data_IF_808676536370
#
_entry.id   IF_808676536370
#
_cell.length_a   1.000
_cell.length_b   1.000
_cell.length_c   1.000
_cell.angle_alpha   90.00
_cell.angle_beta   90.00
_cell.angle_gamma   90.00
#
_symmetry.space_group_name_H-M   'P 1'
#
loop_
_entity.id
_entity.type
_entity.pdbx_description
1 polymer ?
#
# COMPACT_ATOMS: atom_id res chain seq x y z
N UNK A 1 -13.14 2.10 -13.42
CA UNK A 1 -12.25 1.90 -13.25
C UNK A 1 -10.91 2.22 -14.13
N UNK A 2 -10.00 2.33 -13.92
CA UNK A 2 -9.31 2.24 -15.48
C UNK A 2 -7.77 1.56 -15.49
N UNK A 3 -7.74 0.54 -16.04
CA UNK A 3 -6.51 -0.31 -16.51
C UNK A 3 -5.21 0.17 -16.77
N UNK A 4 -4.35 -0.23 -16.51
CA UNK A 4 -2.86 -0.12 -16.63
C UNK A 4 -2.09 -1.10 -16.82
N UNK A 5 -1.31 -1.25 -18.23
CA UNK A 5 -0.19 -2.40 -18.21
C UNK A 5 0.97 -1.90 -17.87
N UNK A 6 1.77 -3.27 -17.09
CA UNK A 6 2.61 -2.93 -16.60
C UNK A 6 3.72 -1.96 -17.33
N UNK A 7 4.77 -1.21 -17.20
CA UNK A 7 5.71 -0.31 -18.07
C UNK A 7 6.24 -1.33 -18.87
N UNK A 8 6.15 -0.37 -20.07
CA UNK A 8 6.46 -1.04 -21.71
C UNK A 8 6.11 -2.62 -21.73
N UNK A 9 5.23 -3.02 -21.17
CA UNK A 9 4.67 -4.44 -21.52
C UNK A 9 5.63 -5.13 -20.97
N UNK A 10 6.80 -5.01 -19.97
CA UNK A 10 7.64 -5.27 -19.31
C UNK A 10 7.38 -6.92 -18.64
N UNK A 11 6.34 -7.31 -18.25
CA UNK A 11 5.46 -8.24 -17.50
C UNK A 11 3.93 -8.03 -18.14
N UNK A 12 3.36 -8.86 -18.94
CA UNK A 12 2.12 -9.10 -19.37
C UNK A 12 0.93 -9.76 -17.96
N UNK A 13 1.76 -10.63 -17.02
CA UNK A 13 1.27 -11.01 -16.03
C UNK A 13 0.67 -9.95 -15.01
N UNK A 14 1.08 -8.98 -15.00
CA UNK A 14 1.09 -7.67 -14.59
C UNK A 14 -0.08 -6.54 -14.43
N UNK A 15 -1.20 -6.02 -13.69
CA UNK A 15 -2.17 -5.63 -14.51
C UNK A 15 -2.30 -4.21 -13.61
N UNK A 16 -2.02 -3.16 -13.38
CA UNK A 16 -2.89 -2.18 -12.10
C UNK A 16 -3.97 -1.55 -12.57
N UNK A 17 -4.86 -1.63 -11.56
CA UNK A 17 -6.38 -0.97 -11.97
C UNK A 17 -6.65 0.63 -11.06
N UNK A 18 -6.80 1.38 -11.26
CA UNK A 18 -6.84 2.70 -10.65
C UNK A 18 -8.44 2.92 -10.91
N UNK A 19 -8.84 3.16 -9.32
CA UNK A 19 -10.09 2.63 -8.84
C UNK A 19 -10.67 4.10 -8.17
N UNK A 20 -12.28 4.57 -8.82
CA UNK A 20 -12.43 6.02 -9.05
C UNK A 20 -12.77 6.18 -7.38
N UNK A 21 -12.33 7.25 -6.63
CA UNK A 21 -12.53 7.47 -5.01
C UNK A 21 -14.17 6.88 -4.81
N UNK A 22 -14.01 6.61 -3.49
CA UNK A 22 -15.50 6.28 -2.79
C UNK A 22 -16.26 7.25 -2.01
N UNK A 23 -16.55 7.16 -0.59
CA UNK A 23 -17.32 8.01 -0.26
C UNK A 23 -17.76 8.91 -0.52
N UNK A 24 -19.06 9.10 -1.55
CA UNK A 24 -19.75 10.25 -2.27
C UNK A 24 -21.44 9.35 -2.88
N UNK A 25 -22.27 9.95 -2.75
CA UNK A 25 -24.12 9.41 -2.73
C UNK A 25 -23.69 8.05 -3.78
N UNK A 26 -23.12 8.86 -4.93
CA UNK A 26 -22.74 7.62 -5.83
C UNK A 26 -22.11 6.38 -5.66
N UNK A 27 -20.97 6.18 -4.66
CA UNK A 27 -19.82 5.55 -4.41
C UNK A 27 -20.22 5.31 -2.98
N UNK A 28 -21.31 4.93 -1.95
CA UNK A 28 -21.15 4.80 -0.68
C UNK A 28 -20.43 4.20 -0.10
N UNK A 29 -19.38 4.69 1.10
CA UNK A 29 -18.84 3.44 1.63
C UNK A 29 -19.40 2.38 2.07
N UNK A 30 -20.34 1.71 2.47
CA UNK A 30 -20.98 0.60 2.93
C UNK A 30 -21.03 -0.53 1.70
N UNK A 31 -21.00 -0.25 0.18
CA UNK A 31 -21.46 -0.82 -0.80
C UNK A 31 -19.63 -1.01 -1.23
N UNK A 32 -18.88 0.03 -1.42
CA UNK A 32 -18.00 0.32 -2.35
C UNK A 32 -17.15 -1.08 -2.87
N UNK A 33 -16.81 -2.07 -1.95
CA UNK A 33 -15.95 -3.11 -1.67
C UNK A 33 -16.39 -4.33 -3.15
N UNK A 34 -17.80 -4.35 -2.91
CA UNK A 34 -18.95 -5.00 -3.57
C UNK A 34 -18.80 -4.80 -4.90
N UNK A 35 -19.56 -3.46 -4.94
CA UNK A 35 -19.86 -2.69 -6.11
C UNK A 35 -18.44 -2.74 -7.19
N UNK A 36 -16.89 -2.34 -6.74
CA UNK A 36 -15.90 -2.38 -7.15
C UNK A 36 -15.13 -3.76 -7.30
N UNK A 37 -16.01 -4.65 -7.12
CA UNK A 37 -15.48 -6.52 -7.15
C UNK A 37 -13.58 -6.00 -6.64
N UNK A 38 -13.90 -6.02 -5.16
CA UNK A 38 -12.71 -5.96 -4.80
C UNK A 38 -12.11 -7.07 -4.09
N UNK A 39 -12.84 -8.10 -4.18
CA UNK A 39 -12.49 -9.05 -3.59
C UNK A 39 -11.90 -10.01 -4.90
N UNK A 40 -11.68 -9.47 -6.05
CA UNK A 40 -11.48 -10.26 -7.40
C UNK A 40 -10.00 -9.93 -7.66
N UNK A 41 -9.45 -9.20 -6.94
CA UNK A 41 -8.34 -8.82 -6.69
C UNK A 41 -7.06 -9.59 -6.09
N UNK A 42 -6.00 -9.64 -6.46
CA UNK A 42 -4.68 -10.50 -5.85
C UNK A 42 -4.45 -9.84 -4.60
N UNK A 43 -4.05 -8.41 -4.96
CA UNK A 43 -3.73 -7.41 -3.72
C UNK A 43 -4.48 -6.53 -4.06
N UNK A 44 -4.72 -5.43 -2.95
CA UNK A 44 -5.25 -4.36 -2.81
C UNK A 44 -4.47 -3.13 -2.07
N UNK A 45 -4.13 -2.45 -2.68
CA UNK A 45 -3.27 -0.72 -2.38
C UNK A 45 -4.53 -0.05 -2.04
N UNK A 46 -4.28 0.33 -0.73
CA UNK A 46 -4.86 1.08 -0.14
C UNK A 46 -4.05 2.45 0.48
N UNK A 47 -3.91 3.69 -0.71
CA UNK A 47 -3.11 4.72 -0.54
C UNK A 47 -3.86 5.65 0.54
N UNK A 48 -3.02 6.04 1.22
CA UNK A 48 -3.37 7.43 2.60
C UNK A 48 -2.43 8.48 2.85
N UNK A 49 -2.48 9.57 3.38
CA UNK A 49 -1.69 10.18 4.35
C UNK A 49 -2.09 10.05 6.28
N UNK A 50 -2.45 9.06 6.37
CA UNK A 50 -2.23 8.51 7.65
C UNK A 50 -3.72 9.01 7.73
N UNK A 51 -4.49 10.28 7.20
CA UNK A 51 -5.74 10.19 7.51
C UNK A 51 -7.14 9.31 7.20
N UNK A 52 -8.02 8.21 7.75
CA UNK A 52 -8.62 7.13 7.09
C UNK A 52 -9.88 7.94 7.23
N UNK A 53 -10.77 7.53 5.98
CA UNK A 53 -12.29 7.68 5.83
C UNK A 53 -12.72 6.49 6.40
N UNK A 54 -14.01 6.65 6.78
CA UNK A 54 -15.23 5.73 6.55
C UNK A 54 -14.90 4.33 5.61
N UNK A 55 -14.60 5.10 4.24
CA UNK A 55 -14.41 4.60 3.30
C UNK A 55 -13.21 3.34 3.73
N UNK A 56 -12.20 3.99 3.69
CA UNK A 56 -10.59 2.93 3.65
C UNK A 56 -10.92 1.96 5.09
N UNK A 57 -12.08 2.11 6.01
CA UNK A 57 -12.24 0.95 7.24
C UNK A 57 -13.15 0.11 6.47
N UNK A 58 -13.97 0.72 5.80
CA UNK A 58 -14.75 0.01 5.54
C UNK A 58 -14.10 -1.45 4.53
N UNK A 59 -13.40 -0.65 3.38
CA UNK A 59 -12.04 -1.97 2.67
C UNK A 59 -11.44 -2.63 3.23
N UNK A 60 -10.75 -2.06 4.36
CA UNK A 60 -9.91 -2.66 4.99
C UNK A 60 -10.85 -3.98 6.08
N UNK A 61 -11.95 -3.89 6.85
CA UNK A 61 -12.49 -4.31 7.11
C UNK A 61 -13.13 -5.48 6.29
N UNK A 62 -13.38 -5.45 4.83
CA UNK A 62 -14.11 -6.54 4.36
C UNK A 62 -13.01 -7.03 3.68
N UNK A 63 -11.67 -6.57 3.27
CA UNK A 63 -10.79 -7.54 2.49
C UNK A 63 -10.16 -8.31 3.90
N UNK A 64 -10.08 -8.15 4.87
CA UNK A 64 -10.02 -8.83 6.35
C UNK A 64 -11.13 -9.92 5.69
N UNK A 65 -12.09 -9.79 5.99
CA UNK A 65 -13.12 -10.65 6.09
C UNK A 65 -13.53 -11.61 4.75
N UNK A 66 -13.08 -11.17 3.42
CA UNK A 66 -12.90 -12.06 2.43
C UNK A 66 -11.54 -12.37 1.85
N UNK A 67 -10.99 -12.75 2.71
CA UNK A 67 -9.36 -13.06 2.96
C UNK A 67 -8.75 -12.11 1.54
N UNK A 68 -8.36 -11.09 1.35
CA UNK A 68 -8.59 -10.32 0.01
C UNK A 68 -7.13 -9.63 0.39
N UNK A 69 -5.94 -10.10 0.25
CA UNK A 69 -4.74 -9.22 0.87
C UNK A 69 -4.86 -7.66 0.03
N UNK A 70 -4.13 -6.68 1.38
CA UNK A 70 -4.56 -5.73 1.14
C UNK A 70 -3.11 -4.98 2.06
N UNK A 71 -2.44 -3.82 1.50
CA UNK A 71 -1.81 -3.33 1.98
C UNK A 71 -1.31 -1.66 2.29
N UNK A 72 -1.48 -1.10 3.03
CA UNK A 72 -1.46 0.17 2.96
C UNK A 72 -0.37 0.87 3.17
N UNK A 73 -0.24 1.97 2.04
CA UNK A 73 0.51 2.62 1.82
C UNK A 73 0.22 4.00 2.28
N UNK A 74 1.31 4.54 3.08
CA UNK A 74 1.27 6.21 3.32
C UNK A 74 1.97 6.61 2.81
N UNK A 75 0.88 7.81 1.83
CA UNK A 75 1.94 8.76 1.15
C UNK A 75 1.91 10.00 1.68
N UNK A 76 2.89 10.90 0.37
CA UNK A 76 3.12 12.90 1.04
C UNK A 76 4.40 12.25 1.76
N UNK A 77 4.91 11.31 2.32
CA UNK A 77 6.03 10.96 3.15
C UNK A 77 7.16 12.18 2.89
N UNK A 78 7.01 12.41 2.18
CA UNK A 78 8.35 13.46 1.51
C UNK A 78 7.62 14.96 2.24
N UNK A 79 6.70 15.14 2.26
CA UNK A 79 5.95 16.49 2.72
C UNK A 79 6.57 16.34 4.57
N UNK A 80 5.97 15.41 5.10
CA UNK A 80 6.14 15.28 6.49
C UNK A 80 7.28 15.46 6.41
N UNK A 81 8.50 14.34 5.78
CA UNK A 81 10.07 14.51 6.28
C UNK A 81 10.60 16.21 5.89
N UNK A 82 10.27 16.72 5.13
CA UNK A 82 10.49 18.44 4.58
C UNK A 82 10.51 19.39 5.93
N UNK A 83 9.09 19.21 5.98
CA UNK A 83 8.58 19.61 7.42
C UNK A 83 9.20 19.48 8.60
N UNK A 84 9.68 18.07 9.19
CA UNK A 84 10.31 17.76 10.30
C UNK A 84 11.78 18.67 10.30
N UNK A 85 12.36 18.04 9.04
CA UNK A 85 13.49 18.96 8.58
C UNK A 85 13.91 20.20 8.75
N UNK A 86 12.84 20.97 8.18
CA UNK A 86 12.37 22.55 8.16
C UNK A 86 12.75 23.24 9.93
N UNK A 87 11.91 22.35 10.58
CA UNK A 87 12.36 23.01 11.90
C UNK A 87 12.80 22.14 13.06
N UNK A 88 13.94 21.44 12.43
CA UNK A 88 14.87 21.09 13.00
C UNK A 88 16.33 20.68 11.89
N UNK A 89 16.38 21.50 11.40
CA UNK A 89 17.42 21.40 10.15
C UNK A 89 19.21 20.80 10.56
N UNK A 90 19.39 20.80 12.10
CA UNK A 90 20.67 20.37 12.52
C UNK A 90 20.62 18.67 12.70
N UNK A 91 19.65 18.34 12.30
CA UNK A 91 19.00 16.48 12.55
C UNK A 91 19.84 16.00 10.97
N UNK A 92 20.35 14.67 11.00
CA UNK A 92 20.53 14.40 9.85
C UNK A 92 19.55 13.66 9.17
N UNK A 93 19.48 14.22 7.79
CA UNK A 93 18.57 13.95 6.88
C UNK A 93 17.98 12.17 6.90
N UNK A 94 18.91 11.44 7.24
CA UNK A 94 18.62 9.99 7.04
C UNK A 94 17.56 9.42 8.49
N UNK A 95 17.93 9.84 9.63
CA UNK A 95 17.38 9.84 11.12
C UNK A 95 16.31 10.63 11.06
N UNK A 96 15.61 11.72 10.33
CA UNK A 96 14.78 12.48 10.34
C UNK A 96 13.49 11.47 9.46
N UNK A 97 14.00 10.90 8.12
CA UNK A 97 13.60 10.23 7.71
C UNK A 97 13.34 9.04 8.26
N UNK A 98 13.88 8.57 8.95
CA UNK A 98 13.57 7.11 9.68
C UNK A 98 12.60 7.81 10.48
N UNK A 99 12.53 8.72 11.65
CA UNK A 99 11.62 9.08 12.53
C UNK A 99 10.19 9.64 11.92
N UNK A 100 10.05 10.39 10.90
CA UNK A 100 8.50 10.58 10.18
C UNK A 100 7.99 9.50 9.73
N UNK A 101 8.85 8.24 9.27
CA UNK A 101 8.06 6.98 8.43
C UNK A 101 7.88 6.20 9.97
N UNK A 102 8.44 6.16 11.38
CA UNK A 102 7.95 5.30 12.05
C UNK A 102 6.81 6.34 12.49
N UNK A 103 6.63 7.19 13.10
CA UNK A 103 5.61 8.19 13.40
C UNK A 103 4.66 8.05 13.11
N UNK A 104 4.77 7.78 11.38
CA UNK A 104 3.46 7.66 10.51
C UNK A 104 2.98 6.66 10.74
N UNK A 105 3.73 5.11 10.01
CA UNK A 105 3.24 3.73 10.31
C UNK A 105 2.71 3.85 12.03
N UNK A 106 3.23 4.27 12.91
CA UNK A 106 2.62 4.01 14.32
C UNK A 106 0.92 4.98 14.56
N UNK A 107 1.40 5.98 14.15
CA UNK A 107 -0.31 6.67 13.74
C UNK A 107 -0.98 5.93 13.17
N UNK A 108 -0.46 5.07 11.64
CA UNK A 108 -1.50 4.62 11.39
C UNK A 108 -2.30 2.92 12.31
N UNK A 109 -1.01 2.80 12.60
CA UNK A 109 -1.28 1.18 13.57
C UNK A 109 -2.41 1.64 14.38
N UNK A 110 -2.56 2.49 15.29
CA UNK A 110 -3.59 3.03 16.33
C UNK A 110 -4.20 3.22 16.04
N UNK A 111 -4.08 3.92 15.02
CA UNK A 111 -5.78 4.01 13.62
C UNK A 111 -6.69 2.63 13.91
N UNK A 112 -5.68 1.63 12.70
CA UNK A 112 -6.35 0.62 12.87
C UNK A 112 -6.74 -0.29 13.96
N UNK A 113 -5.90 -0.12 14.72
CA UNK A 113 -6.44 -0.64 16.09
C UNK A 113 -7.84 -0.49 16.78
N UNK A 114 -7.89 0.77 16.80
CA UNK A 114 -9.02 1.49 17.40
C UNK A 114 -10.47 0.84 16.89
N UNK A 115 -10.10 -0.17 15.45
CA UNK A 115 -11.42 -0.33 14.79
C UNK A 115 -11.51 -1.81 14.68
N UNK A 116 -10.38 -2.63 14.80
CA UNK A 116 -10.55 -4.02 14.67
C UNK A 116 -9.45 -4.71 15.31
N UNK A 117 -9.48 -4.72 16.86
CA UNK A 117 -8.35 -5.27 17.32
C UNK A 117 -7.61 -6.66 17.32
N UNK A 118 -8.42 -7.37 16.54
CA UNK A 118 -7.93 -9.21 16.05
C UNK A 118 -7.43 -8.88 14.47
N UNK A 119 -8.43 -8.34 13.60
CA UNK A 119 -8.13 -8.65 12.32
C UNK A 119 -7.12 -7.51 11.23
N UNK A 120 -6.76 -6.49 12.24
CA UNK A 120 -5.63 -5.48 11.40
C UNK A 120 -4.26 -5.60 12.31
N UNK A 121 -4.17 -6.27 13.07
CA UNK A 121 -2.58 -6.55 13.42
C UNK A 121 -1.82 -6.86 12.03
N UNK A 122 -2.10 -7.19 11.33
CA UNK A 122 -1.17 -7.92 10.14
C UNK A 122 -1.28 -7.09 8.94
N UNK A 123 -1.91 -6.29 8.68
CA UNK A 123 -1.98 -5.63 7.50
C UNK A 123 -0.07 -4.61 7.54
N UNK A 124 0.00 -4.84 6.37
CA UNK A 124 1.26 -4.45 6.15
C UNK A 124 1.01 -2.61 5.96
N UNK A 125 2.19 -2.19 6.23
CA UNK A 125 2.13 -0.81 6.34
C UNK A 125 3.51 -0.28 5.60
N UNK A 126 3.33 0.39 4.91
CA UNK A 126 4.81 0.84 3.92
C UNK A 126 4.62 2.64 3.65
N UNK A 127 5.61 2.97 3.91
CA UNK A 127 5.75 5.08 4.31
C UNK A 127 6.45 4.80 3.09
N UNK A 128 5.96 5.90 1.87
CA UNK A 128 6.99 5.75 0.54
C UNK A 128 6.31 7.44 0.24
N UNK A 129 7.50 7.79 -0.57
CA UNK A 129 7.37 8.98 -1.38
C UNK A 129 7.56 8.73 -3.09
N UNK A 130 6.16 9.20 -3.41
CA UNK A 130 6.32 9.16 -5.04
C UNK A 130 7.63 9.98 -5.89
N UNK A 131 7.68 11.16 -5.24
CA UNK A 131 8.71 12.61 -5.87
C UNK A 131 9.79 11.76 -5.79
N UNK A 132 10.32 11.16 -4.54
CA UNK A 132 11.98 10.56 -4.75
C UNK A 132 12.07 9.24 -6.02
N UNK A 133 10.81 8.34 -5.87
CA UNK A 133 10.82 7.32 -6.53
C UNK A 133 10.66 8.13 -8.21
N UNK A 134 10.50 8.85 -8.56
CA UNK A 134 10.50 9.41 -9.98
C UNK A 134 11.68 9.44 -10.47
N UNK A 135 12.34 10.37 -9.39
CA UNK A 135 13.79 10.72 -9.61
C UNK A 135 15.01 9.74 -9.78
N UNK A 136 14.11 8.70 -8.82
CA UNK A 136 15.42 7.16 -8.87
C UNK A 136 14.96 6.90 -10.64
N UNK A 137 13.65 6.28 -10.90
CA UNK A 137 13.51 6.07 -11.80
C UNK A 137 14.14 6.76 -12.88
N UNK A 138 14.11 8.13 -13.27
CA UNK A 138 14.71 8.69 -14.08
C UNK A 138 16.36 8.69 -14.55
N UNK A 139 16.88 7.80 -13.54
CA UNK A 139 18.56 7.89 -13.56
C UNK A 139 19.19 9.58 -12.92
N UNK A 140 18.54 10.12 -12.79
CA UNK A 140 18.94 11.30 -12.31
C UNK A 140 19.69 11.20 -10.83
N UNK A 141 20.99 10.52 -11.31
CA UNK A 141 22.10 9.96 -9.70
C UNK A 141 22.03 11.29 -8.44
N UNK A 142 21.21 11.23 -7.54
CA UNK A 142 22.18 12.02 -6.89
C UNK A 142 21.69 10.82 -5.05
N UNK A 143 23.10 10.55 -4.61
CA UNK A 143 22.97 10.10 -3.01
C UNK A 143 22.32 8.43 -3.34
N UNK A 144 23.28 7.21 -2.58
CA UNK A 144 23.00 6.22 -2.10
C UNK A 144 21.47 6.26 -1.13
N UNK A 145 20.72 6.56 -1.97
CA UNK A 145 19.29 6.63 -0.53
C UNK A 145 18.29 5.17 -0.93
N UNK A 146 18.79 4.45 0.14
CA UNK A 146 17.29 3.43 0.56
C UNK A 146 16.18 4.12 0.12
N UNK A 147 15.52 3.39 -1.37
CA UNK A 147 14.25 3.20 -1.60
C UNK A 147 12.98 3.57 -0.57
N UNK A 148 12.18 4.70 -0.15
CA UNK A 148 11.56 5.02 1.29
C UNK A 148 10.55 3.88 1.33
N UNK A 149 10.76 2.15 1.07
CA UNK A 149 9.86 1.00 1.41
C UNK A 149 9.40 0.82 0.39
N UNK A 150 9.95 1.40 -1.19
CA UNK A 150 8.58 1.13 -2.26
C UNK A 150 9.57 -0.17 -2.99
N UNK A 151 10.69 -0.16 -2.68
CA UNK A 151 11.21 -1.75 -3.12
C UNK A 151 10.71 -2.68 -2.42
N UNK A 152 10.93 -2.91 -0.97
CA UNK A 152 10.15 -3.73 -0.03
C UNK A 152 8.34 -4.30 -0.26
N UNK A 153 7.76 -2.50 -0.76
CA UNK A 153 6.29 -2.71 -1.55
C UNK A 153 6.21 -3.71 -2.40
N UNK A 154 6.86 -3.61 -3.80
CA UNK A 154 6.75 -3.60 -4.52
C UNK A 154 6.83 -5.18 -4.78
N UNK A 155 7.65 -5.39 -4.12
CA UNK A 155 8.26 -6.88 -3.50
C UNK A 155 7.29 -7.78 -2.99
N UNK A 156 6.86 -6.99 -1.53
CA UNK A 156 5.49 -7.60 -0.77
C UNK A 156 4.58 -7.94 -1.95
N UNK A 157 3.98 -6.57 -2.62
CA UNK A 157 2.85 -6.79 -3.53
C UNK A 157 2.56 -8.57 -4.88
N UNK A 158 4.08 -8.26 -5.41
CA UNK A 158 4.57 -9.35 -6.15
C UNK A 158 4.35 -10.69 -5.80
N UNK A 159 5.30 -10.97 -4.51
CA UNK A 159 5.06 -11.91 -3.72
C UNK A 159 3.94 -12.64 -3.03
N UNK A 160 3.00 -11.51 -2.90
CA UNK A 160 1.62 -11.58 -2.18
C UNK A 160 0.77 -12.46 -3.20
N UNK A 161 0.74 -11.37 -4.42
CA UNK A 161 -0.33 -11.83 -6.01
C UNK A 161 0.45 -13.16 -6.28
N UNK A 162 1.55 -13.61 -6.34
CA UNK A 162 1.89 -14.51 -6.83
C UNK A 162 1.53 -15.72 -6.12
N UNK A 163 1.55 -15.91 -5.31
CA UNK A 163 1.30 -17.20 -4.18
C UNK A 163 0.38 -17.15 -3.76
N UNK A 164 -1.29 -16.22 -4.72
CA UNK A 164 -2.19 -16.64 -4.25
C UNK A 164 -2.79 -17.04 -5.76
N UNK A 165 -2.16 -17.12 -6.85
CA UNK A 165 -2.25 -17.74 -8.21
C UNK A 165 -1.76 -19.35 -8.27
N UNK A 166 -0.62 -19.35 -7.63
CA UNK A 166 0.24 -20.16 -7.88
C UNK A 166 0.02 -21.31 -6.82
N UNK A 167 -0.93 -22.31 -6.69
CA UNK A 167 -1.14 -23.20 -5.38
C UNK A 167 0.52 -23.74 -5.36
N UNK A 168 0.99 -23.90 -3.91
CA UNK A 168 1.98 -24.87 -3.32
C UNK A 168 1.92 -26.21 -4.05
N UNK A 169 3.34 -26.12 -5.09
CA UNK A 169 3.96 -26.81 -5.42
C UNK A 169 4.06 -28.21 -4.77
N UNK A 170 3.14 -29.36 -4.88
CA UNK A 170 2.88 -30.29 -3.36
C UNK A 170 1.37 -30.74 -3.09
N UNK A 171 0.43 -29.93 -3.88
CA UNK A 171 -1.14 -31.04 -3.72
C UNK A 171 -0.94 -31.65 -5.12
N UNK A 172 -0.28 -32.46 -6.07
CA UNK A 172 -0.52 -33.79 -6.98
C UNK A 172 -1.74 -34.21 -6.16
N UNK A 173 -2.85 -34.40 -5.55
CA UNK A 173 -3.91 -35.17 -4.90
C UNK A 173 -3.89 -36.73 -5.49
N UNK A 174 -2.75 -37.32 -5.10
CA UNK A 174 -3.02 -38.88 -5.97
C UNK A 174 -4.65 -39.21 -6.20
N UNK A 175 -5.35 -39.37 -7.23
CA UNK A 175 -6.62 -39.46 -7.09
C UNK A 175 -6.33 -41.61 -7.44
N UNK A 176 -6.77 -42.06 -6.39
CA UNK A 176 -7.16 -43.64 -6.52
C UNK A 176 -8.15 -43.97 -6.87
#
# INVERSE_FOLDING_TARGET
>A
MKRYIWPNNASPYIALWDLPGGGTSRHPSSTYYNDKVLYAFDCILLLTTARFTELDFNIVQEACEYGTPIVLVLTKVDQEVSKEFEDNPEKPLEDVVKEVQNELKEAARKKLWEINQILLKEVPIFAVSATKFRRELSKESTGNCSSLGMWDLIQYCLTTAYGRRVPPTGLLVNSS
#
